data_IF_728533200590
#
_entry.id   IF_728533200590
#
_cell.length_a   1.000
_cell.length_b   1.000
_cell.length_c   1.000
_cell.angle_alpha   90.00
_cell.angle_beta   90.00
_cell.angle_gamma   90.00
#
_symmetry.space_group_name_H-M   'P 1'
#
loop_
_entity.id
_entity.type
_entity.pdbx_description
1 polymer ?
#
# COMPACT_ATOMS: atom_id res chain seq x y z
N UNK A 1 9.65 18.06 -9.27
CA UNK A 1 8.89 17.82 -10.16
C UNK A 1 9.02 15.97 -10.37
N UNK A 2 8.29 15.25 -10.80
CA UNK A 2 8.41 13.89 -11.52
C UNK A 2 9.06 14.17 -13.04
N UNK A 3 10.22 13.62 -13.09
CA UNK A 3 10.95 13.21 -14.78
C UNK A 3 10.47 12.39 -15.15
N UNK A 4 10.52 11.28 -14.60
CA UNK A 4 10.66 9.77 -15.67
C UNK A 4 9.72 9.23 -14.62
N UNK A 5 8.66 8.02 -15.15
CA UNK A 5 8.05 7.16 -14.61
C UNK A 5 8.27 5.46 -15.40
N UNK A 6 8.77 4.97 -14.37
CA UNK A 6 9.08 3.45 -14.66
C UNK A 6 7.94 2.22 -14.21
N UNK A 7 7.86 1.29 -14.45
CA UNK A 7 7.03 -0.01 -13.73
C UNK A 7 8.30 -0.61 -13.06
N UNK A 8 7.78 -1.00 -11.81
CA UNK A 8 8.45 -1.98 -11.25
C UNK A 8 8.48 -3.30 -11.50
N UNK A 9 9.82 -3.95 -12.02
CA UNK A 9 10.26 -4.69 -12.54
C UNK A 9 11.16 -5.44 -11.79
N UNK A 10 11.45 -7.08 -11.31
CA UNK A 10 12.69 -8.08 -11.17
C UNK A 10 13.74 -8.21 -12.24
N UNK A 11 13.01 -8.09 -13.71
CA UNK A 11 13.83 -8.78 -14.64
C UNK A 11 15.03 -8.04 -15.02
N UNK A 12 14.54 -6.31 -15.03
CA UNK A 12 16.02 -5.35 -15.34
C UNK A 12 16.31 -4.45 -14.22
N UNK A 13 17.57 -4.41 -14.20
CA UNK A 13 18.19 -2.95 -13.05
C UNK A 13 17.42 -1.56 -13.50
N UNK A 14 16.86 -0.77 -12.19
CA UNK A 14 16.64 0.84 -12.67
C UNK A 14 17.96 1.09 -12.92
N UNK A 15 17.91 2.13 -14.22
CA UNK A 15 19.14 2.94 -14.84
C UNK A 15 18.38 4.24 -14.72
N UNK A 16 19.00 5.35 -13.81
CA UNK A 16 18.58 6.58 -13.65
C UNK A 16 19.72 8.01 -13.42
N UNK A 17 19.68 8.65 -13.97
CA UNK A 17 20.51 9.78 -13.60
C UNK A 17 19.77 11.10 -12.61
N UNK A 18 18.79 10.30 -12.48
CA UNK A 18 18.00 11.55 -11.21
C UNK A 18 18.67 11.09 -9.95
N UNK A 19 18.62 11.95 -8.95
CA UNK A 19 19.43 11.89 -7.78
C UNK A 19 18.35 11.01 -6.23
N UNK A 20 17.04 11.59 -6.60
CA UNK A 20 15.58 10.83 -5.90
C UNK A 20 14.88 9.58 -6.76
N UNK A 21 14.34 8.67 -6.13
CA UNK A 21 13.48 7.49 -6.41
C UNK A 21 12.36 7.26 -5.54
N UNK A 22 11.25 7.31 -5.91
CA UNK A 22 9.90 7.81 -5.27
C UNK A 22 9.71 5.96 -5.62
N UNK A 23 9.51 4.95 -5.20
CA UNK A 23 8.38 3.99 -5.13
C UNK A 23 6.76 3.88 -5.07
N UNK A 24 5.93 3.50 -5.55
CA UNK A 24 4.80 3.56 -5.13
C UNK A 24 4.18 2.25 -5.70
N UNK A 25 4.22 1.44 -4.34
CA UNK A 25 4.03 0.34 -4.50
C UNK A 25 3.37 -0.63 -3.50
N UNK A 26 2.41 -1.78 -3.56
CA UNK A 26 1.84 -2.18 -2.35
C UNK A 26 2.90 -2.77 -1.61
N UNK A 27 2.69 -3.38 -0.15
CA UNK A 27 2.68 -3.76 0.63
C UNK A 27 2.84 -5.71 0.16
N UNK A 28 4.02 -5.86 -0.60
CA UNK A 28 4.21 -7.58 -0.46
C UNK A 28 5.71 -7.61 -0.42
N UNK A 29 6.13 -8.67 -0.06
CA UNK A 29 7.31 -9.29 0.06
C UNK A 29 8.19 -9.84 -1.35
N UNK A 30 7.56 -9.52 -2.50
CA UNK A 30 7.89 -9.44 -4.02
C UNK A 30 8.30 -7.98 -4.69
N UNK A 31 7.79 -7.44 -4.33
CA UNK A 31 8.18 -5.99 -4.12
C UNK A 31 8.99 -5.02 -3.32
N UNK A 32 9.11 -5.56 -2.18
CA UNK A 32 10.22 -5.33 -1.69
C UNK A 32 11.97 -6.08 -2.07
N UNK A 33 11.72 -7.44 -2.17
CA UNK A 33 12.78 -8.06 -2.78
C UNK A 33 13.33 -7.35 -4.31
N UNK A 34 12.36 -6.62 -5.12
CA UNK A 34 12.58 -5.88 -6.32
C UNK A 34 13.08 -4.68 -5.74
N UNK A 35 12.58 -4.32 -4.78
CA UNK A 35 13.12 -2.73 -4.79
C UNK A 35 14.66 -2.77 -3.97
N UNK A 36 14.89 -4.19 -3.06
CA UNK A 36 16.10 -4.38 -2.15
C UNK A 36 17.24 -4.80 -3.81
N UNK A 37 16.82 -5.30 -4.45
CA UNK A 37 17.96 -5.55 -5.83
C UNK A 37 18.20 -4.20 -6.55
N UNK A 38 16.95 -3.27 -6.94
CA UNK A 38 17.52 -2.02 -7.44
C UNK A 38 18.34 -1.30 -6.60
N UNK A 39 18.26 -0.75 -5.07
CA UNK A 39 18.90 -0.27 -4.17
C UNK A 39 20.21 -0.98 -4.36
N UNK A 40 20.66 -2.62 -4.61
CA UNK A 40 21.85 -3.29 -4.01
C UNK A 40 22.55 -2.56 -5.70
N UNK A 41 21.98 -2.57 -6.46
CA UNK A 41 22.42 -2.41 -8.06
C UNK A 41 23.27 -1.07 -8.08
N UNK A 42 22.12 0.17 -7.82
CA UNK A 42 22.70 1.25 -7.49
C UNK A 42 23.92 1.24 -6.82
N UNK A 43 24.09 1.05 -5.29
CA UNK A 43 25.52 0.72 -4.69
C UNK A 43 26.38 0.24 -5.33
N UNK A 44 26.14 -1.02 -6.23
CA UNK A 44 27.32 -1.77 -7.12
C UNK A 44 28.04 -0.33 -8.44
N UNK A 45 27.32 0.44 -8.49
CA UNK A 45 27.29 1.41 -9.69
C UNK A 45 28.23 2.91 -8.64
N UNK A 46 28.26 2.70 -7.49
CA UNK A 46 28.43 3.57 -6.65
C UNK A 46 27.42 5.01 -6.88
N UNK A 47 26.52 5.11 -7.24
CA UNK A 47 25.55 5.99 -7.32
C UNK A 47 24.68 5.95 -6.30
N UNK A 48 24.98 7.39 -5.68
CA UNK A 48 24.72 8.25 -4.31
C UNK A 48 22.71 8.35 -4.78
N UNK A 49 21.55 7.44 -4.72
CA UNK A 49 20.78 8.02 -4.93
C UNK A 49 19.60 7.97 -3.23
N UNK A 50 18.56 8.99 -2.97
CA UNK A 50 17.85 9.32 -1.74
C UNK A 50 16.73 8.52 -2.53
N UNK A 51 16.16 7.62 -1.93
CA UNK A 51 14.80 6.79 -1.91
C UNK A 51 13.91 6.58 -1.08
N UNK A 52 12.17 6.62 -1.50
CA UNK A 52 11.27 7.19 -0.74
C UNK A 52 10.68 5.67 -1.18
N UNK A 53 10.09 4.85 -0.67
CA UNK A 53 9.05 3.38 -0.69
C UNK A 53 7.49 4.28 0.50
N UNK A 54 6.72 4.36 -0.92
CA UNK A 54 5.39 5.12 -0.16
C UNK A 54 4.71 3.40 -0.57
N UNK A 55 4.44 2.43 0.20
CA UNK A 55 3.92 1.61 0.75
C UNK A 55 1.83 1.98 0.59
N UNK A 56 1.18 1.62 -0.02
CA UNK A 56 -0.26 1.27 -0.49
C UNK A 56 -0.79 -0.01 -0.13
N UNK A 57 -1.88 0.28 0.92
CA UNK A 57 -2.36 1.26 1.13
C UNK A 57 -1.56 1.90 2.77
N UNK A 58 -0.47 1.04 3.11
CA UNK A 58 0.01 1.16 4.69
C UNK A 58 1.09 0.95 4.67
N UNK A 59 1.57 0.65 6.14
CA UNK A 59 2.93 -0.13 6.38
C UNK A 59 2.52 -1.29 6.59
N UNK A 60 3.19 -2.23 6.41
CA UNK A 60 3.21 -3.73 6.87
C UNK A 60 5.02 -4.18 7.69
N UNK A 61 4.64 -4.42 8.74
CA UNK A 61 5.88 -5.17 9.07
C UNK A 61 6.46 -6.53 8.75
N UNK A 62 6.15 -7.27 7.92
CA UNK A 62 6.37 -8.22 7.27
C UNK A 62 7.59 -7.42 6.19
N UNK A 63 6.89 -6.34 5.59
CA UNK A 63 7.75 -5.74 4.51
C UNK A 63 8.93 -4.87 5.05
N UNK A 64 9.09 -3.96 6.25
CA UNK A 64 10.01 -4.00 7.11
C UNK A 64 11.07 -4.88 7.01
N UNK A 65 10.25 -6.03 7.61
CA UNK A 65 11.61 -6.78 7.76
C UNK A 65 12.15 -7.39 6.75
N UNK A 66 11.65 -7.56 5.48
CA UNK A 66 12.07 -8.04 4.62
C UNK A 66 13.38 -7.17 3.97
N UNK A 67 13.32 -5.62 3.97
CA UNK A 67 14.17 -4.88 4.10
C UNK A 67 15.46 -4.39 4.90
N UNK A 68 15.27 -5.08 5.55
CA UNK A 68 16.32 -5.61 7.27
C UNK A 68 17.23 -7.11 6.33
N UNK A 69 16.32 -7.41 6.33
CA UNK A 69 16.93 -8.68 6.43
C UNK A 69 17.60 -9.07 4.68
N UNK A 70 16.78 -8.02 3.76
CA UNK A 70 18.00 -8.23 2.47
C UNK A 70 19.06 -6.98 2.76
N UNK A 71 19.07 -6.32 3.86
CA UNK A 71 20.57 -5.44 4.72
C UNK A 71 20.19 -3.35 3.72
N UNK A 72 19.12 -3.60 3.36
CA UNK A 72 18.72 -2.24 2.69
C UNK A 72 17.83 -1.10 3.49
N UNK A 73 17.21 -1.73 4.66
CA UNK A 73 16.45 -0.88 5.09
C UNK A 73 16.86 0.34 5.63
N UNK A 74 18.03 0.80 6.22
CA UNK A 74 18.42 1.75 5.95
C UNK A 74 19.21 3.14 4.76
N UNK A 75 19.02 2.47 4.08
CA UNK A 75 18.95 2.95 2.76
C UNK A 75 17.79 3.72 2.06
N UNK A 76 16.78 3.34 2.74
CA UNK A 76 15.40 3.62 1.90
C UNK A 76 14.76 4.26 2.99
N UNK A 77 13.82 5.57 2.85
CA UNK A 77 13.03 6.17 3.61
C UNK A 77 11.79 5.76 3.46
N UNK A 78 11.02 5.42 4.40
CA UNK A 78 9.65 4.49 4.44
C UNK A 78 8.41 5.29 4.38
N UNK A 79 7.62 5.48 3.84
CA UNK A 79 5.79 6.33 3.73
C UNK A 79 4.66 5.43 3.85
N UNK A 80 4.19 5.94 3.93
CA UNK A 80 2.29 5.07 3.61
C UNK A 80 1.46 6.31 2.75
N UNK A 81 1.13 5.68 1.87
CA UNK A 81 -0.12 6.03 1.21
C UNK A 81 -1.10 5.72 0.75
N UNK A 82 -2.29 6.31 1.52
CA UNK A 82 -3.46 5.28 2.04
C UNK A 82 -4.94 5.90 0.97
N UNK A 83 -4.23 5.31 -0.32
CA UNK A 83 -5.18 5.88 -1.47
C UNK A 83 -6.44 5.86 -1.11
N UNK A 84 -7.03 5.02 -0.36
CA UNK A 84 -8.25 4.67 0.31
C UNK A 84 -9.63 4.09 -1.52
N UNK A 85 -10.50 5.34 -1.49
CA UNK A 85 -11.48 4.72 -2.22
C UNK A 85 -11.15 5.36 -3.38
N UNK A 86 -11.33 4.26 -4.95
CA UNK A 86 -10.80 5.18 -6.41
C UNK A 86 -12.45 5.35 -6.96
N UNK A 87 -12.65 6.40 -7.27
CA UNK A 87 -13.88 6.12 -8.13
C UNK A 87 -13.29 5.70 -10.18
N UNK A 88 -13.95 4.51 -9.95
CA UNK A 88 -13.61 4.23 -11.34
C UNK A 88 -14.90 4.88 -12.04
N UNK A 89 -16.36 4.59 -11.65
CA UNK A 89 -17.60 5.65 -12.35
C UNK A 89 -18.24 6.43 -11.65
N UNK A 90 -19.37 6.97 -11.86
CA UNK A 90 -20.33 7.78 -10.87
C UNK A 90 -20.48 7.04 -9.92
N UNK A 91 -20.61 6.62 -9.83
CA UNK A 91 -21.74 4.94 -8.95
C UNK A 91 -20.76 4.00 -8.41
N UNK A 92 -19.60 3.59 -9.12
CA UNK A 92 -18.69 2.68 -8.79
C UNK A 92 -17.11 3.57 -8.01
N UNK A 93 -16.92 2.81 -6.64
CA UNK A 93 -15.98 3.38 -5.95
C UNK A 93 -14.95 1.84 -5.26
N UNK A 94 -13.80 1.77 -5.47
CA UNK A 94 -13.01 0.56 -5.39
C UNK A 94 -11.71 0.88 -4.44
N UNK A 95 -11.28 -0.03 -3.91
CA UNK A 95 -10.38 -0.44 -3.21
C UNK A 95 -9.13 -0.93 -3.68
N UNK A 96 -9.19 -1.22 -4.88
CA UNK A 96 -8.67 -2.37 -6.07
C UNK A 96 -7.36 -3.77 -5.19
N UNK A 97 -7.86 -3.74 -3.71
CA UNK A 97 -7.57 -4.36 -3.35
C UNK A 97 -7.48 -6.34 -3.49
N UNK A 98 -6.63 -6.35 -5.00
CA UNK A 98 -7.26 -7.81 -5.47
C UNK A 98 -6.63 -9.51 -4.27
N UNK A 99 -5.90 -9.31 -3.36
CA UNK A 99 -5.33 -10.18 -2.47
C UNK A 99 -6.32 -9.97 -1.22
N UNK A 100 -7.31 -9.35 -1.46
CA UNK A 100 -8.18 -9.01 0.22
C UNK A 100 -9.19 -10.16 0.20
N UNK A 101 -9.90 -10.79 -0.55
CA UNK A 101 -10.36 -12.05 -0.69
C UNK A 101 -10.23 -13.40 0.24
N UNK A 102 -8.23 -13.23 -0.59
CA UNK A 102 -7.25 -14.73 0.16
C UNK A 102 -7.23 -14.17 1.42
N UNK A 103 -6.79 -12.93 1.42
CA UNK A 103 -6.48 -12.08 3.09
C UNK A 103 -7.88 -12.90 4.00
N UNK A 104 -8.59 -12.31 3.88
CA UNK A 104 -9.85 -12.80 4.45
C UNK A 104 -10.66 -13.69 5.05
N UNK A 105 -10.50 -14.71 3.60
CA UNK A 105 -11.36 -15.96 3.50
C UNK A 105 -10.39 -16.96 4.04
N UNK A 106 -9.26 -16.78 3.24
CA UNK A 106 -8.62 -18.18 3.48
C UNK A 106 -7.35 -18.20 4.80
N UNK A 107 -6.84 -16.83 4.79
CA UNK A 107 -5.28 -16.82 5.28
C UNK A 107 -6.09 -15.51 7.11
N UNK A 108 -7.49 -15.51 6.89
CA UNK A 108 -7.97 -15.19 8.11
C UNK A 108 -6.92 -13.71 8.75
N UNK A 109 -6.39 -12.97 7.71
CA UNK A 109 -6.04 -11.46 7.81
C UNK A 109 -7.14 -10.76 7.42
N UNK A 110 -7.83 -9.87 8.13
CA UNK A 110 -8.49 -9.25 8.00
C UNK A 110 -8.75 -7.54 8.19
N UNK A 111 -6.99 -7.06 7.95
CA UNK A 111 -6.45 -5.96 7.80
C UNK A 111 -6.81 -4.97 6.92
N UNK A 112 -7.38 -5.59 5.60
CA UNK A 112 -8.09 -4.91 4.25
C UNK A 112 -9.66 -4.35 4.77
N UNK A 113 -10.22 -5.08 6.07
CA UNK A 113 -11.35 -4.55 6.50
C UNK A 113 -11.29 -3.27 7.18
N UNK A 114 -10.35 -3.17 7.99
CA UNK A 114 -9.92 -1.90 8.45
C UNK A 114 -9.89 -0.48 7.49
N UNK A 115 -9.22 -0.78 6.53
CA UNK A 115 -9.13 0.05 5.45
C UNK A 115 -10.38 0.75 4.79
N UNK A 116 -11.41 -0.69 4.99
CA UNK A 116 -12.55 -0.31 4.08
C UNK A 116 -13.49 0.70 4.71
N UNK A 117 -13.80 -0.04 6.22
CA UNK A 117 -13.78 0.97 7.43
C UNK A 117 -13.84 2.62 7.21
N UNK A 118 -11.96 2.75 7.23
CA UNK A 118 -11.71 3.84 7.19
C UNK A 118 -12.29 4.74 5.95
N UNK A 119 -11.94 4.22 5.10
CA UNK A 119 -12.56 4.59 3.38
C UNK A 119 -14.35 5.07 4.30
N UNK A 120 -15.03 4.23 4.22
CA UNK A 120 -16.52 4.55 4.78
C UNK A 120 -16.77 5.67 5.59
N UNK A 121 -15.86 6.01 6.52
CA UNK A 121 -16.16 6.75 7.58
C UNK A 121 -15.70 7.85 6.80
N UNK A 122 -14.30 8.04 5.99
CA UNK A 122 -14.30 9.26 5.49
C UNK A 122 -14.75 9.39 4.32
N UNK A 123 -15.70 8.67 3.54
CA UNK A 123 -16.91 8.99 2.75
C UNK A 123 -18.33 9.75 3.09
N UNK A 124 -18.24 9.14 4.68
CA UNK A 124 -19.39 10.25 5.93
C UNK A 124 -18.74 11.05 6.20
N UNK A 125 -17.87 11.83 6.18
CA UNK A 125 -17.55 13.07 6.11
C UNK A 125 -17.39 14.21 4.97
N UNK A 126 -17.60 13.57 3.90
CA UNK A 126 -17.62 14.28 2.84
C UNK A 126 -18.77 14.40 2.19
N UNK A 127 -19.91 13.06 2.44
CA UNK A 127 -21.31 12.55 2.24
C UNK A 127 -22.37 13.49 3.04
N UNK A 128 -21.91 12.86 4.59
CA UNK A 128 -22.87 13.71 5.58
C UNK A 128 -22.82 11.82 6.04
N UNK A 129 -23.03 11.80 7.19
CA UNK A 129 -23.62 10.49 8.27
C UNK A 129 -24.45 9.40 7.47
N UNK A 130 -24.34 8.72 7.41
CA UNK A 130 -25.20 7.35 7.01
C UNK A 130 -25.93 6.87 8.06
N UNK A 131 -27.43 6.89 8.07
CA UNK A 131 -28.21 6.68 9.16
C UNK A 131 -28.52 5.72 9.60
N UNK A 132 -28.46 4.90 8.77
CA UNK A 132 -28.84 3.22 8.74
C UNK A 132 -27.57 2.21 8.00
N UNK A 133 -26.69 1.71 8.90
CA UNK A 133 -26.04 0.63 8.26
C UNK A 133 -26.53 -0.79 8.00
N UNK A 134 -26.67 -1.62 7.25
CA UNK A 134 -26.98 -2.82 6.74
C UNK A 134 -26.03 -3.39 6.53
N UNK A 135 -25.68 -4.75 7.11
CA UNK A 135 -24.69 -5.88 6.49
C UNK A 135 -25.19 -7.58 6.95
N UNK A 136 -24.99 -8.34 6.02
CA UNK A 136 -24.83 -9.73 6.16
C UNK A 136 -23.50 -10.64 6.01
N UNK A 137 -23.11 -11.37 7.42
CA UNK A 137 -21.53 -11.96 6.95
C UNK A 137 -20.22 -11.56 8.18
N UNK A 138 -20.09 -12.36 8.72
CA UNK A 138 -18.91 -11.95 9.53
C UNK A 138 -18.19 -10.53 9.40
N UNK A 139 -17.58 -10.67 7.69
CA UNK A 139 -16.63 -9.61 7.33
C UNK A 139 -17.44 -7.78 7.39
N UNK A 140 -18.82 -8.15 7.37
CA UNK A 140 -19.74 -7.01 7.15
C UNK A 140 -19.92 -6.79 8.62
N UNK A 141 -19.98 -7.56 9.41
CA UNK A 141 -20.07 -7.20 11.11
C UNK A 141 -18.67 -6.92 11.29
N UNK A 142 -17.85 -7.16 11.29
CA UNK A 142 -16.68 -6.28 11.71
C UNK A 142 -16.15 -5.22 11.21
N UNK A 143 -16.62 -4.91 9.63
CA UNK A 143 -16.38 -3.50 9.50
C UNK A 143 -17.12 -2.61 9.75
N UNK A 144 -18.60 -3.29 10.10
CA UNK A 144 -19.78 -1.96 11.33
C UNK A 144 -19.29 -1.72 12.50
N UNK A 145 -18.78 -2.81 13.09
CA UNK A 145 -17.67 -2.91 14.42
C UNK A 145 -16.48 -1.85 14.75
N UNK A 146 -15.73 -1.81 13.53
CA UNK A 146 -14.75 -1.07 13.17
C UNK A 146 -15.08 0.24 12.63
N UNK A 147 -16.14 0.80 12.21
CA UNK A 147 -16.95 2.26 12.23
C UNK A 147 -16.65 2.49 13.17
N UNK A 148 -17.20 2.43 14.40
CA UNK A 148 -17.84 2.78 15.02
C UNK A 148 -17.17 4.08 15.95
N UNK A 149 -15.98 3.49 16.32
CA UNK A 149 -14.71 4.20 17.12
C UNK A 149 -14.15 4.94 16.07
N UNK A 150 -14.26 4.99 14.93
CA UNK A 150 -13.93 6.02 14.09
C UNK A 150 -14.75 7.09 13.74
N UNK A 151 -15.95 7.00 13.93
CA UNK A 151 -16.72 8.10 13.52
C UNK A 151 -16.78 9.13 14.42
#
# INVERSE_FOLDING_TARGET
GVEKTFPLRSDQPLDTDLRRVVYLVRATMANMKTIAQHVKYHQQQRQKLEYLVCLVPGRDMICERVLEDEGVYNDVQLGEYDLGLIPFEDDVLSMELSSSFRECNLEGDKASLLHVARCLVRLQQVCGTVPVIRGKGSAAKTVCDLMLPLA
#
